data_IF_396067964539
#
_entry.id   IF_396067964539
#
_cell.length_a   1.000
_cell.length_b   1.000
_cell.length_c   1.000
_cell.angle_alpha   90.00
_cell.angle_beta   90.00
_cell.angle_gamma   90.00
#
_symmetry.space_group_name_H-M   'P 1'
#
loop_
_entity.id
_entity.type
_entity.pdbx_description
1 polymer ?
#
# COMPACT_ATOMS: atom_id res chain seq x y z
N UNK A 1 -1.88 -15.73 4.92
CA UNK A 1 -2.67 -16.66 4.48
C UNK A 1 -2.98 -17.71 5.50
N UNK A 2 -4.23 -17.45 5.84
CA UNK A 2 -4.95 -18.42 7.01
C UNK A 2 -5.16 -19.91 6.29
N UNK A 3 -4.90 -21.27 6.95
CA UNK A 3 -4.53 -22.31 6.34
C UNK A 3 -5.88 -23.06 5.47
N UNK A 4 -6.98 -22.57 5.94
CA UNK A 4 -8.21 -22.70 5.31
C UNK A 4 -8.45 -22.08 4.08
N UNK A 5 -8.01 -20.64 3.75
CA UNK A 5 -7.81 -19.92 2.42
C UNK A 5 -7.41 -20.85 1.42
N UNK A 6 -5.72 -21.30 1.82
CA UNK A 6 -4.75 -22.52 0.95
C UNK A 6 -5.53 -23.63 0.72
N UNK A 7 -6.53 -24.01 1.19
CA UNK A 7 -6.59 -25.20 1.04
C UNK A 7 -8.43 -24.74 0.37
N UNK A 8 -8.95 -24.03 0.49
CA UNK A 8 -9.86 -23.81 -0.66
C UNK A 8 -9.76 -23.56 -1.58
N UNK A 9 -8.46 -23.02 -1.79
CA UNK A 9 -7.81 -22.34 -3.08
C UNK A 9 -7.32 -23.44 -3.95
N UNK A 10 -6.67 -24.54 -3.37
CA UNK A 10 -6.32 -25.84 -4.06
C UNK A 10 -7.88 -26.94 -4.43
N UNK A 11 -8.55 -26.81 -3.34
CA UNK A 11 -9.91 -27.33 -3.82
C UNK A 11 -10.83 -26.85 -5.24
N UNK A 12 -10.71 -25.64 -4.89
CA UNK A 12 -11.40 -24.77 -6.06
C UNK A 12 -10.18 -25.18 -7.68
N UNK A 13 -9.71 -25.02 -7.32
CA UNK A 13 -8.35 -24.99 -8.83
C UNK A 13 -8.34 -26.26 -9.38
N UNK A 14 -8.50 -27.53 -8.27
CA UNK A 14 -9.26 -28.76 -8.83
C UNK A 14 -10.08 -28.97 -9.37
N UNK A 15 -11.50 -28.01 -9.15
CA UNK A 15 -12.96 -27.98 -9.69
C UNK A 15 -12.54 -27.49 -10.63
N UNK A 16 -11.67 -26.47 -11.03
CA UNK A 16 -11.60 -25.57 -12.12
C UNK A 16 -12.97 -24.58 -12.21
N UNK A 17 -13.14 -24.20 -10.65
CA UNK A 17 -14.54 -23.19 -10.71
C UNK A 17 -14.01 -21.90 -9.80
N UNK A 18 -14.53 -20.71 -10.25
CA UNK A 18 -13.78 -19.39 -10.28
C UNK A 18 -15.03 -19.01 -8.54
N UNK A 19 -16.25 -19.83 -8.40
CA UNK A 19 -16.74 -19.39 -6.83
C UNK A 19 -17.75 -20.75 -6.50
N UNK A 20 -17.93 -20.92 -5.21
CA UNK A 20 -18.63 -22.02 -4.79
C UNK A 20 -19.39 -21.25 -3.85
N UNK A 21 -20.78 -21.63 -4.11
CA UNK A 21 -21.34 -21.20 -2.91
C UNK A 21 -21.90 -22.41 -2.21
N UNK A 22 -21.94 -22.37 -0.87
CA UNK A 22 -22.98 -22.99 0.42
C UNK A 22 -23.38 -22.21 1.31
N UNK A 23 -24.31 -23.08 1.82
CA UNK A 23 -25.61 -22.77 2.54
C UNK A 23 -25.14 -21.46 3.66
N UNK A 24 -24.18 -21.33 3.63
CA UNK A 24 -23.36 -20.25 4.68
C UNK A 24 -22.92 -19.06 4.10
N UNK A 25 -22.67 -18.85 2.94
CA UNK A 25 -21.01 -18.20 2.22
C UNK A 25 -21.25 -18.58 1.01
N UNK A 26 -21.01 -17.29 0.08
CA UNK A 26 -19.90 -17.41 -1.02
C UNK A 26 -18.66 -17.18 -1.08
N UNK A 27 -17.84 -18.17 -1.57
CA UNK A 27 -16.89 -17.83 -1.53
C UNK A 27 -16.14 -17.74 -3.25
N UNK A 28 -15.13 -16.89 -3.40
CA UNK A 28 -14.58 -16.60 -4.82
C UNK A 28 -13.08 -16.35 -4.53
N UNK A 29 -12.99 -16.22 -5.71
CA UNK A 29 -11.18 -16.09 -5.85
C UNK A 29 -10.62 -14.75 -6.51
N UNK A 30 -10.01 -14.09 -5.72
CA UNK A 30 -9.72 -12.63 -5.76
C UNK A 30 -8.24 -12.33 -6.16
N UNK A 31 -7.84 -11.99 -7.07
CA UNK A 31 -6.74 -11.29 -7.40
C UNK A 31 -6.48 -10.16 -6.89
N UNK A 32 -5.40 -10.15 -6.00
CA UNK A 32 -5.05 -9.07 -5.16
C UNK A 32 -3.65 -8.56 -6.21
N UNK A 33 -3.90 -7.68 -6.85
CA UNK A 33 -2.24 -7.39 -7.52
C UNK A 33 -1.84 -6.43 -6.51
N UNK A 34 -0.28 -6.88 -6.18
CA UNK A 34 0.50 -5.98 -5.53
C UNK A 34 1.68 -5.48 -6.43
N UNK A 35 1.71 -4.76 -6.38
CA UNK A 35 3.23 -3.95 -7.15
C UNK A 35 4.24 -3.45 -6.10
N UNK A 36 5.06 -4.49 -6.56
CA UNK A 36 6.69 -4.08 -5.40
C UNK A 36 7.56 -3.57 -6.65
N UNK A 37 8.59 -2.62 -6.00
CA UNK A 37 9.62 -1.98 -6.81
C UNK A 37 10.58 -3.50 -6.79
N UNK A 38 11.61 -3.64 -7.97
CA UNK A 38 12.30 -4.64 -7.37
C UNK A 38 13.80 -3.80 -7.90
N UNK A 39 14.10 -2.64 -8.79
CA UNK A 39 14.75 -2.13 -9.01
C UNK A 39 14.36 -0.83 -8.92
N UNK A 40 15.33 0.07 -7.82
CA UNK A 40 15.11 1.49 -7.66
C UNK A 40 15.77 2.34 -8.77
N UNK A 41 16.58 2.13 -8.91
CA UNK A 41 17.59 3.06 -9.48
C UNK A 41 17.08 3.02 -11.17
N UNK A 42 16.65 1.90 -11.88
CA UNK A 42 16.07 1.40 -12.76
C UNK A 42 14.85 2.52 -13.14
N UNK A 43 13.86 1.97 -11.91
CA UNK A 43 12.67 2.87 -12.18
C UNK A 43 12.64 4.47 -11.47
N UNK A 44 13.70 5.33 -11.18
CA UNK A 44 13.38 6.14 -11.46
C UNK A 44 14.21 6.68 -12.33
N UNK A 45 14.90 6.39 -13.13
CA UNK A 45 15.64 6.73 -14.71
C UNK A 45 14.51 6.42 -15.22
N UNK A 46 13.47 5.68 -15.58
CA UNK A 46 12.59 5.21 -16.08
C UNK A 46 11.47 6.69 -16.00
N UNK A 47 11.20 6.70 -14.80
CA UNK A 47 10.02 7.55 -13.85
C UNK A 47 10.62 9.04 -14.94
N UNK A 48 11.97 9.82 -14.50
CA UNK A 48 12.47 10.54 -14.94
C UNK A 48 12.39 10.94 -16.34
N UNK A 49 11.84 10.71 -17.34
CA UNK A 49 11.72 11.01 -18.84
C UNK A 49 9.83 11.40 -18.73
N UNK A 50 10.10 12.70 -19.65
CA UNK A 50 8.92 13.48 -19.48
C UNK A 50 7.49 12.72 -20.25
N UNK A 51 6.56 12.26 -18.96
CA UNK A 51 5.03 11.84 -19.59
C UNK A 51 4.56 10.84 -18.17
N UNK A 52 5.54 10.48 -17.59
CA UNK A 52 5.59 9.19 -16.62
C UNK A 52 5.45 9.51 -15.13
N UNK A 53 5.47 11.00 -14.06
CA UNK A 53 5.19 10.89 -12.81
C UNK A 53 3.71 10.85 -12.31
N UNK A 54 2.89 10.40 -13.26
CA UNK A 54 1.70 9.70 -12.69
C UNK A 54 1.57 8.98 -11.56
N UNK A 55 2.80 7.83 -12.51
CA UNK A 55 2.88 6.56 -11.32
C UNK A 55 3.94 6.61 -10.81
N UNK A 56 4.33 8.08 -10.25
CA UNK A 56 5.22 8.10 -9.15
C UNK A 56 4.66 8.27 -8.07
N UNK A 57 4.05 7.66 -6.70
CA UNK A 57 4.03 7.86 -5.72
C UNK A 57 5.01 8.65 -4.79
N UNK A 58 4.76 10.12 -4.85
CA UNK A 58 6.10 11.14 -3.98
C UNK A 58 5.59 11.00 -2.68
N UNK A 59 6.22 10.48 -1.60
CA UNK A 59 5.48 11.08 -0.32
C UNK A 59 6.89 11.52 0.47
N UNK A 60 7.12 12.76 1.34
CA UNK A 60 8.10 12.99 1.85
C UNK A 60 8.19 12.12 3.01
N UNK A 61 9.13 11.70 3.91
CA UNK A 61 9.46 10.78 4.91
C UNK A 61 9.09 11.66 6.19
N UNK A 62 8.15 11.71 6.58
CA UNK A 62 7.65 12.89 8.13
C UNK A 62 8.44 12.40 8.80
N UNK A 63 9.15 11.27 9.27
CA UNK A 63 10.75 11.64 10.31
C UNK A 63 11.74 12.50 9.86
N UNK A 64 11.51 11.95 8.51
CA UNK A 64 13.20 13.11 8.26
C UNK A 64 12.83 14.77 8.20
N UNK A 65 11.51 15.00 7.77
CA UNK A 65 10.53 16.43 7.07
C UNK A 65 10.75 16.86 8.72
N UNK A 66 10.35 16.33 10.08
CA UNK A 66 10.12 16.33 11.49
C UNK A 66 11.48 16.57 12.22
N UNK A 67 12.71 16.19 11.81
CA UNK A 67 14.12 16.16 12.27
C UNK A 67 14.10 17.72 11.53
N UNK A 68 14.56 18.05 10.38
CA UNK A 68 14.80 19.08 9.60
C UNK A 68 13.90 20.21 10.25
N UNK A 69 12.92 20.14 10.63
CA UNK A 69 11.39 21.16 11.46
C UNK A 69 12.34 21.59 12.56
N UNK A 70 12.64 20.52 13.33
CA UNK A 70 13.46 20.60 14.34
C UNK A 70 14.58 21.42 14.82
N UNK A 71 15.66 21.26 13.72
CA UNK A 71 16.88 21.78 13.35
C UNK A 71 16.61 23.38 12.95
N UNK A 72 15.69 23.34 12.08
CA UNK A 72 15.69 24.65 10.95
C UNK A 72 14.94 25.38 11.38
N UNK A 73 14.02 25.18 12.31
CA UNK A 73 12.59 25.81 12.05
C UNK A 73 11.46 25.82 11.27
N UNK A 74 12.55 25.89 10.17
CA UNK A 74 11.50 26.17 8.74
C UNK A 74 11.09 24.57 7.74
N UNK A 75 9.97 24.63 6.93
CA UNK A 75 9.79 23.39 6.00
C UNK A 75 10.42 23.24 5.25
N UNK A 76 11.18 21.97 3.99
CA UNK A 76 11.94 21.79 3.05
C UNK A 76 10.71 22.53 2.41
N UNK A 77 11.48 22.78 0.77
CA UNK A 77 10.80 23.60 -0.23
C UNK A 77 9.62 22.53 -0.72
N UNK A 78 8.81 22.42 -1.17
CA UNK A 78 7.52 22.26 -1.70
C UNK A 78 6.96 20.91 -0.68
N UNK A 79 6.87 21.13 0.57
CA UNK A 79 6.17 20.64 1.70
C UNK A 79 5.48 21.10 2.75
N UNK A 80 4.26 21.06 2.07
CA UNK A 80 2.96 21.59 3.49
C UNK A 80 2.76 20.93 4.54
N UNK A 81 3.00 21.27 5.34
CA UNK A 81 3.03 20.65 6.90
C UNK A 81 1.73 21.02 7.52
N UNK A 82 1.03 20.30 8.25
CA UNK A 82 -0.89 20.39 9.05
C UNK A 82 -0.37 19.54 9.88
N UNK A 83 -0.47 20.08 11.65
CA UNK A 83 -0.57 18.93 12.56
C UNK A 83 -1.94 19.27 12.92
N UNK A 84 -2.46 18.18 13.79
CA UNK A 84 -3.89 17.90 14.38
C UNK A 84 -3.71 17.11 15.31
N UNK A 85 -3.50 17.96 16.59
CA UNK A 85 -3.73 16.59 17.70
C UNK A 85 -5.04 16.16 18.24
N UNK A 86 -4.95 14.93 18.09
CA UNK A 86 -6.46 14.30 18.20
C UNK A 86 -5.84 13.53 19.52
N UNK A 87 -7.11 12.78 20.50
CA UNK A 87 -7.15 12.15 21.69
C UNK A 87 -7.74 10.44 21.64
N UNK A 88 -7.01 9.65 21.69
CA UNK A 88 -7.42 8.48 21.11
C UNK A 88 -8.26 7.83 22.50
N UNK A 89 -9.49 8.10 22.57
CA UNK A 89 -10.54 6.89 23.96
C UNK A 89 -10.08 5.43 23.22
N UNK A 90 -9.27 5.10 23.95
CA UNK A 90 -9.40 2.99 24.08
C UNK A 90 -10.40 2.77 24.72
N UNK A 91 -11.90 2.45 24.03
CA UNK A 91 -12.78 1.47 24.84
C UNK A 91 -12.05 0.11 25.43
N UNK A 92 -12.09 -0.21 26.65
CA UNK A 92 -12.00 -1.34 27.00
C UNK A 92 -13.22 -2.35 27.15
#
# INVERSE_FOLDING_TARGET
>A
MTRIQNYLLKFMTELGVASIRNSADTHYILRCNSTTVADRYAFLGWVQRPGEWSILKRRANKTVVQAWRNEHNDLPPGISWREERVVNIKRS
#
